data_IF_227963916394
#
_entry.id   IF_227963916394
#
_cell.length_a   1.000
_cell.length_b   1.000
_cell.length_c   1.000
_cell.angle_alpha   90.00
_cell.angle_beta   90.00
_cell.angle_gamma   90.00
#
_symmetry.space_group_name_H-M   'P 1'
#
loop_
_entity.id
_entity.type
_entity.pdbx_description
1 polymer ?
#
# COMPACT_ATOMS: atom_id res chain seq x y z
N UNK A 1 11.17 -19.08 1.57
CA UNK A 1 10.52 -18.38 2.63
C UNK A 1 10.41 -16.82 2.12
N UNK A 2 11.26 -16.55 1.68
CA UNK A 2 11.15 -14.40 0.80
C UNK A 2 10.15 -14.73 -0.12
N UNK A 3 10.39 -15.90 -1.41
CA UNK A 3 9.73 -15.82 -1.88
C UNK A 3 8.36 -16.50 -2.12
N UNK A 4 7.74 -17.06 -1.21
CA UNK A 4 6.38 -17.52 -0.11
C UNK A 4 5.90 -16.28 0.00
N UNK A 5 6.83 -14.98 0.73
CA UNK A 5 6.03 -13.79 1.52
C UNK A 5 6.01 -13.05 0.60
N UNK A 6 6.55 -12.66 -0.57
CA UNK A 6 6.07 -12.21 -1.85
C UNK A 6 5.10 -12.12 -2.63
N UNK A 7 4.76 -13.97 -2.74
CA UNK A 7 3.62 -14.45 -3.61
C UNK A 7 2.20 -14.38 -2.72
N UNK A 8 2.38 -14.50 -1.43
CA UNK A 8 1.18 -14.52 -0.73
C UNK A 8 0.77 -12.93 -0.41
N UNK A 9 1.52 -11.83 -0.30
CA UNK A 9 1.20 -10.49 -0.48
C UNK A 9 1.60 -9.93 1.17
N UNK A 10 2.04 -10.92 1.78
CA UNK A 10 2.74 -10.48 3.36
C UNK A 10 4.13 -9.34 2.93
N UNK A 11 4.83 -8.93 1.99
CA UNK A 11 6.05 -8.63 1.21
C UNK A 11 5.38 -7.56 -0.43
N UNK A 12 5.83 -6.41 -0.21
CA UNK A 12 5.96 -6.01 -1.08
C UNK A 12 7.02 -5.97 -2.07
N UNK A 13 7.52 -5.96 -3.37
CA UNK A 13 9.04 -6.37 -4.30
C UNK A 13 9.56 -5.35 -3.67
N UNK A 14 9.48 -4.33 -3.09
CA UNK A 14 10.33 -3.28 -2.24
C UNK A 14 10.67 -3.47 -1.12
N UNK A 15 9.70 -4.46 -0.18
CA UNK A 15 10.07 -4.74 0.94
C UNK A 15 11.05 -6.04 0.57
N UNK A 16 10.84 -6.58 0.30
CA UNK A 16 11.46 -8.30 -0.59
C UNK A 16 13.22 -7.94 -0.49
N UNK A 17 13.41 -6.72 -1.39
CA UNK A 17 14.89 -6.58 -1.89
C UNK A 17 15.28 -6.28 -0.54
N UNK A 18 14.80 -5.03 0.18
CA UNK A 18 15.27 -4.52 1.54
C UNK A 18 15.46 -5.90 2.64
N UNK A 19 14.61 -7.16 2.19
CA UNK A 19 15.01 -8.62 3.53
C UNK A 19 15.87 -9.38 2.57
N UNK A 20 15.94 -9.27 1.33
CA UNK A 20 17.15 -10.12 0.67
C UNK A 20 18.80 -9.40 0.74
N UNK A 21 18.12 -8.02 0.76
CA UNK A 21 19.75 -7.61 1.40
C UNK A 21 20.35 -7.84 2.47
N UNK A 22 19.54 -7.80 3.65
CA UNK A 22 19.41 -7.71 5.51
C UNK A 22 19.72 -9.30 5.73
N UNK A 23 19.02 -10.36 5.01
CA UNK A 23 19.30 -11.99 4.81
C UNK A 23 21.05 -12.18 4.71
N UNK A 24 21.57 -11.72 3.18
CA UNK A 24 22.81 -11.73 2.64
C UNK A 24 23.40 -11.07 4.33
N UNK A 25 23.53 -9.88 4.46
CA UNK A 25 24.43 -9.39 5.29
C UNK A 25 24.81 -10.29 6.61
N UNK A 26 23.22 -10.73 7.52
CA UNK A 26 23.50 -10.98 8.40
C UNK A 26 23.42 -12.07 8.74
N UNK A 27 22.85 -13.43 7.74
CA UNK A 27 22.11 -14.87 7.71
C UNK A 27 21.25 -14.92 8.47
N UNK A 28 19.86 -14.03 8.75
CA UNK A 28 19.14 -14.01 9.35
C UNK A 28 18.03 -14.44 8.50
N UNK A 29 16.91 -14.90 8.77
CA UNK A 29 15.66 -15.64 8.20
C UNK A 29 15.01 -14.63 7.71
N UNK A 30 13.97 -14.73 6.21
CA UNK A 30 13.03 -13.78 5.81
C UNK A 30 12.51 -13.46 7.25
N UNK A 31 11.52 -14.18 7.82
CA UNK A 31 10.77 -13.84 8.79
C UNK A 31 11.15 -12.80 10.21
N UNK A 32 12.45 -13.45 9.66
CA UNK A 32 13.02 -12.38 11.43
C UNK A 32 12.99 -11.34 11.36
N UNK A 33 13.68 -10.61 9.76
CA UNK A 33 13.84 -9.37 8.92
C UNK A 33 12.59 -8.83 9.04
N UNK A 34 11.44 -9.38 8.56
CA UNK A 34 10.31 -8.82 8.57
C UNK A 34 9.87 -8.37 9.47
N UNK A 35 9.51 -9.24 10.50
CA UNK A 35 9.27 -8.61 11.94
C UNK A 35 9.64 -7.53 12.63
N UNK A 36 10.92 -7.86 12.68
CA UNK A 36 11.83 -6.91 13.12
C UNK A 36 12.02 -5.29 12.67
N UNK A 37 11.36 -5.10 11.33
CA UNK A 37 11.59 -4.17 10.30
C UNK A 37 9.89 -3.57 10.03
N UNK A 38 8.86 -4.43 10.69
CA UNK A 38 7.80 -4.25 10.59
C UNK A 38 7.33 -3.82 8.76
N UNK A 39 7.65 -4.69 8.24
CA UNK A 39 7.99 -5.04 6.80
C UNK A 39 6.40 -5.45 6.11
N UNK A 40 5.64 -5.66 7.04
CA UNK A 40 4.08 -6.58 6.33
C UNK A 40 3.30 -5.66 5.72
N UNK A 41 3.16 -5.98 4.77
CA UNK A 41 1.83 -5.19 4.13
C UNK A 41 0.48 -5.21 4.80
N UNK A 42 -0.11 -3.97 4.89
CA UNK A 42 -1.23 -3.79 5.27
C UNK A 42 -2.23 -4.23 4.36
N UNK A 43 -3.01 -5.58 4.53
CA UNK A 43 -3.98 -6.41 3.45
C UNK A 43 -5.37 -6.38 3.95
N UNK A 44 -5.35 -5.03 4.88
CA UNK A 44 -6.90 -5.39 6.12
C UNK A 44 -7.65 -4.22 5.69
N UNK A 45 -8.64 -4.03 5.40
CA UNK A 45 -9.10 -3.51 4.67
C UNK A 45 -9.71 -2.07 5.74
N UNK A 46 -10.13 -2.88 7.22
CA UNK A 46 -10.79 -1.79 7.75
C UNK A 46 -9.28 -0.91 8.64
N UNK A 47 -8.14 -1.43 8.53
CA UNK A 47 -7.17 -0.76 8.76
C UNK A 47 -6.66 0.49 7.57
N UNK A 48 -7.07 0.35 5.96
CA UNK A 48 -7.07 1.02 4.76
C UNK A 48 -7.85 1.93 4.70
N UNK A 49 -9.43 1.29 4.76
CA UNK A 49 -10.48 2.59 4.57
C UNK A 49 -10.31 4.05 5.58
N UNK A 50 -9.82 4.32 7.19
CA UNK A 50 -9.26 5.55 7.79
C UNK A 50 -8.55 6.04 6.73
N UNK A 51 -7.41 5.09 5.98
CA UNK A 51 -6.25 5.70 5.22
C UNK A 51 -7.12 6.79 4.03
N UNK A 52 -7.68 5.93 3.24
CA UNK A 52 -8.27 6.22 1.83
C UNK A 52 -9.13 7.20 2.24
N UNK A 53 -9.85 7.33 3.42
CA UNK A 53 -10.82 8.20 3.23
C UNK A 53 -10.11 9.70 3.78
N UNK A 54 -9.17 9.72 4.59
CA UNK A 54 -8.49 10.66 5.13
C UNK A 54 -7.71 11.57 3.62
N UNK A 55 -7.50 10.59 2.85
CA UNK A 55 -6.54 10.97 1.63
C UNK A 55 -7.17 11.64 0.78
N UNK A 56 -8.86 11.32 0.75
CA UNK A 56 -9.86 12.10 -0.66
C UNK A 56 -9.86 12.59 0.09
N UNK A 57 -10.04 12.66 1.58
CA UNK A 57 -10.53 14.04 2.33
C UNK A 57 -9.36 15.65 2.54
N UNK A 58 -8.14 14.94 1.78
CA UNK A 58 -7.42 15.99 2.27
C UNK A 58 -7.58 16.40 0.58
N UNK A 59 -7.70 16.01 -0.49
CA UNK A 59 -7.35 15.92 -1.95
C UNK A 59 -8.89 16.13 -2.28
N UNK A 60 -10.17 17.50 -1.56
CA UNK A 60 -11.23 17.54 -2.39
C UNK A 60 -11.52 17.82 -3.79
N UNK A 61 -10.51 19.00 -4.43
CA UNK A 61 -10.18 19.19 -5.71
C UNK A 61 -9.96 18.29 -6.20
N UNK A 62 -8.97 16.74 -6.09
CA UNK A 62 -8.72 15.88 -7.22
C UNK A 62 -9.60 14.97 -7.19
N UNK A 63 -10.43 14.69 -6.01
CA UNK A 63 -11.80 14.25 -5.99
C UNK A 63 -12.82 14.79 -6.97
N UNK A 64 -13.40 15.65 -6.96
CA UNK A 64 -14.17 16.43 -7.71
C UNK A 64 -13.87 16.17 -9.26
N UNK A 65 -12.64 16.44 -9.49
CA UNK A 65 -11.95 16.35 -10.77
C UNK A 65 -11.94 14.63 -10.81
N UNK A 66 -11.49 13.73 -10.37
CA UNK A 66 -11.46 12.47 -11.00
C UNK A 66 -13.37 12.31 -10.68
N UNK A 67 -13.99 12.42 -9.99
CA UNK A 67 -15.73 12.37 -10.52
C UNK A 67 -16.32 12.80 -11.63
N UNK A 68 -15.53 14.47 -12.05
CA UNK A 68 -15.83 15.00 -13.34
C UNK A 68 -15.31 14.09 -14.72
N UNK A 69 -14.52 13.25 -14.42
CA UNK A 69 -14.05 12.24 -15.59
C UNK A 69 -12.81 12.20 -15.77
N UNK A 70 -11.91 12.93 -14.99
CA UNK A 70 -10.23 12.86 -15.15
C UNK A 70 -9.89 11.80 -14.44
N UNK A 71 -10.06 10.17 -14.71
CA UNK A 71 -9.85 9.00 -13.99
C UNK A 71 -8.22 8.79 -13.73
N UNK A 72 -7.46 9.44 -14.50
CA UNK A 72 -5.83 9.35 -14.33
C UNK A 72 -5.51 9.96 -12.99
N UNK A 73 -6.02 10.84 -12.18
CA UNK A 73 -6.21 11.08 -11.22
C UNK A 73 -5.90 10.05 -9.72
N UNK A 74 -6.84 8.38 -10.13
CA UNK A 74 -6.47 7.53 -9.70
C UNK A 74 -4.86 7.02 -8.97
N UNK A 75 -4.00 7.71 -10.12
CA UNK A 75 -2.84 7.34 -9.89
C UNK A 75 -2.21 8.43 -8.84
N UNK A 76 -2.54 9.44 -8.68
CA UNK A 76 -2.30 10.31 -7.49
C UNK A 76 -3.19 9.98 -6.15
N UNK A 77 -4.04 9.70 -6.06
CA UNK A 77 -4.45 9.09 -5.13
C UNK A 77 -3.65 8.04 -4.86
N UNK A 78 -3.47 6.73 -5.33
CA UNK A 78 -2.48 5.57 -5.20
C UNK A 78 -1.63 6.20 -4.34
N UNK A 79 -1.00 6.78 -5.37
CA UNK A 79 0.62 8.14 -5.12
C UNK A 79 0.37 8.43 -2.76
N UNK A 80 -0.46 9.09 -2.66
CA UNK A 80 -0.80 9.68 -1.51
C UNK A 80 -1.10 8.09 -0.42
N UNK A 81 -2.12 7.30 -0.90
CA UNK A 81 -1.81 6.47 0.09
C UNK A 81 -0.26 5.14 0.02
N UNK A 82 0.08 5.23 -0.68
CA UNK A 82 1.16 4.61 -0.21
C UNK A 82 2.00 5.28 0.65
N UNK A 83 2.00 6.75 0.21
CA UNK A 83 3.22 7.51 1.25
C UNK A 83 2.62 7.65 2.93
N UNK A 84 1.17 8.02 2.87
CA UNK A 84 0.59 7.35 4.43
C UNK A 84 0.81 6.38 5.33
N UNK A 85 0.96 5.03 4.25
CA UNK A 85 1.02 4.10 4.81
C UNK A 85 2.53 3.49 4.61
N UNK A 86 3.79 4.54 4.40
CA UNK A 86 4.70 4.04 4.47
C UNK A 86 5.54 2.54 3.45
N UNK A 87 4.45 2.69 2.04
CA UNK A 87 4.84 2.01 1.29
C UNK A 87 4.04 0.75 1.77
N UNK A 88 3.40 0.45 2.56
CA UNK A 88 3.05 -0.89 3.19
C UNK A 88 1.97 -1.16 2.69
N UNK A 89 0.70 -0.04 2.22
CA UNK A 89 -0.74 -0.69 1.67
C UNK A 89 -0.15 -1.60 0.57
N UNK A 90 -1.43 -2.59 0.95
CA UNK A 90 -1.46 -3.33 -0.30
C UNK A 90 -2.06 -2.47 -2.04
N UNK A 91 -1.09 -2.73 -2.75
CA UNK A 91 -1.99 -1.85 -3.66
C UNK A 91 -3.18 -2.03 -4.58
N UNK A 92 -3.20 -3.82 -4.61
CA UNK A 92 -5.17 -3.76 -5.13
C UNK A 92 -5.75 -4.00 -4.22
N UNK A 93 -5.78 -3.76 -2.66
CA UNK A 93 -6.81 -3.30 -1.54
C UNK A 93 -6.93 -2.08 -1.93
N UNK A 94 -5.76 -1.55 -2.04
CA UNK A 94 -5.93 0.28 -1.64
C UNK A 94 -6.66 1.10 -3.11
N UNK A 95 -6.24 0.22 -4.38
CA UNK A 95 -7.17 0.68 -5.29
C UNK A 95 -8.31 0.53 -5.33
N UNK A 96 -8.89 -0.75 -4.67
CA UNK A 96 -10.20 -0.91 -4.72
C UNK A 96 -11.03 -0.17 -4.04
N UNK A 97 -10.69 0.11 -2.77
CA UNK A 97 -11.09 1.49 -1.81
C UNK A 97 -11.47 2.82 -2.51
N UNK A 98 -10.28 3.04 -2.86
CA UNK A 98 -9.88 4.14 -3.76
C UNK A 98 -11.31 4.88 -4.61
N UNK A 99 -11.43 3.59 -6.04
CA UNK A 99 -12.48 3.44 -6.40
C UNK A 99 -14.03 3.45 -6.22
N UNK A 100 -13.66 2.55 -5.17
CA UNK A 100 -15.46 2.39 -4.25
C UNK A 100 -15.63 3.74 -3.64
N UNK A 101 -14.68 4.24 -2.99
CA UNK A 101 -14.84 5.78 -2.14
C UNK A 101 -15.12 7.02 -3.48
N UNK A 102 -14.53 6.88 -4.44
CA UNK A 102 -14.31 8.40 -5.02
C UNK A 102 -15.50 8.09 -6.31
N UNK A 103 -16.24 6.87 -6.41
CA UNK A 103 -17.08 6.41 -7.67
C UNK A 103 -18.85 6.89 -7.30
N UNK A 104 -18.81 6.25 -5.53
CA UNK A 104 -19.83 6.34 -4.70
C UNK A 104 -20.53 7.20 -4.16
N UNK A 105 -19.16 8.58 -4.75
CA UNK A 105 -19.50 10.02 -3.42
C UNK A 105 -19.49 10.71 -4.66
#
# INVERSE_FOLDING_TARGET
ELVALLEDGTLSSRAGREVLAEMADTGASAGEVVDRKGLRQISDASALEPVVDRVIAAHPDEAADYRAGRTALLGFFMGQVMRETGGKANPELAKELLRGRLETS
#
